data_IF_015012498306
#
_entry.id   IF_015012498306
#
_cell.length_a   1.000
_cell.length_b   1.000
_cell.length_c   1.000
_cell.angle_alpha   90.00
_cell.angle_beta   90.00
_cell.angle_gamma   90.00
#
_symmetry.space_group_name_H-M   'P 1'
#
loop_
_entity.id
_entity.type
_entity.pdbx_description
1 polymer ?
#
# COMPACT_ATOMS: atom_id res chain seq x y z
N UNK A 1 4.27 -27.76 3.94
CA UNK A 1 4.97 -27.74 3.16
C UNK A 1 4.96 -25.92 2.41
N UNK A 2 6.09 -25.27 2.72
CA UNK A 2 6.48 -24.38 2.55
C UNK A 2 8.59 -24.18 2.86
N UNK A 3 8.63 -25.19 3.78
CA UNK A 3 9.70 -24.52 4.31
C UNK A 3 11.47 -24.87 3.94
N UNK A 4 11.34 -25.59 3.28
CA UNK A 4 12.77 -26.38 2.65
C UNK A 4 13.31 -25.47 1.46
N UNK A 5 12.61 -24.05 0.57
CA UNK A 5 13.30 -23.38 0.07
C UNK A 5 13.89 -22.55 0.71
N UNK A 6 13.30 -21.80 1.64
CA UNK A 6 13.74 -20.44 2.27
C UNK A 6 15.04 -20.66 3.66
N UNK A 7 15.15 -21.64 4.38
CA UNK A 7 15.79 -22.37 4.92
C UNK A 7 17.37 -22.10 4.13
N UNK A 8 17.28 -23.11 2.93
CA UNK A 8 18.60 -23.11 2.41
C UNK A 8 18.75 -22.11 1.41
N UNK A 9 18.42 -20.72 1.75
CA UNK A 9 18.91 -19.27 1.65
C UNK A 9 19.16 -18.93 2.84
N UNK A 10 19.46 -19.09 3.65
CA UNK A 10 19.81 -18.85 4.89
C UNK A 10 18.55 -17.39 5.34
N UNK A 11 17.76 -17.08 4.90
CA UNK A 11 16.54 -16.38 5.20
C UNK A 11 14.71 -17.18 5.52
N UNK A 12 14.16 -16.68 6.22
CA UNK A 12 13.28 -17.22 6.79
C UNK A 12 11.81 -16.93 6.06
N UNK A 13 12.24 -15.82 5.09
CA UNK A 13 11.16 -15.26 4.07
C UNK A 13 11.64 -14.72 2.83
N UNK A 14 11.22 -14.83 1.99
CA UNK A 14 11.79 -14.04 0.53
C UNK A 14 10.71 -12.57 0.16
N UNK A 15 9.42 -12.75 1.07
CA UNK A 15 8.68 -11.51 0.43
C UNK A 15 7.70 -11.63 2.30
N UNK A 16 7.34 -10.61 2.92
CA UNK A 16 6.42 -10.10 3.45
C UNK A 16 5.34 -9.19 2.99
N UNK A 17 3.87 -10.31 3.74
CA UNK A 17 2.74 -9.38 3.44
C UNK A 17 2.10 -8.88 4.74
N UNK A 18 2.18 -7.57 4.59
CA UNK A 18 1.72 -7.24 5.79
C UNK A 18 0.19 -6.30 5.28
N UNK A 19 -0.97 -6.88 6.28
CA UNK A 19 -2.31 -6.29 5.90
C UNK A 19 -2.93 -6.37 7.05
N UNK A 20 -3.72 -5.13 7.61
CA UNK A 20 -4.66 -4.94 8.31
C UNK A 20 -5.44 -5.66 8.25
N UNK A 21 -5.95 -6.43 9.86
CA UNK A 21 -7.20 -7.45 9.82
C UNK A 21 -8.72 -6.77 9.58
N UNK A 22 -8.87 -5.56 9.56
CA UNK A 22 -9.88 -4.59 9.10
C UNK A 22 -10.17 -5.05 7.61
N UNK A 23 -9.86 -5.06 6.86
CA UNK A 23 -9.28 -5.60 5.40
C UNK A 23 -10.14 -6.43 4.93
N UNK A 24 -11.00 -6.75 4.16
CA UNK A 24 -11.50 -7.89 3.34
C UNK A 24 -10.87 -7.80 1.74
N UNK A 25 -10.38 -8.90 1.58
CA UNK A 25 -9.92 -9.23 0.23
C UNK A 25 -10.82 -9.65 -0.66
N UNK A 26 -11.19 -9.04 -1.81
CA UNK A 26 -12.25 -9.28 -2.16
C UNK A 26 -12.12 -9.82 -3.96
N UNK A 27 -10.65 -10.02 -3.95
CA UNK A 27 -9.93 -10.27 -5.27
C UNK A 27 -8.50 -10.72 -4.66
N UNK A 28 -8.03 -11.75 -5.46
CA UNK A 28 -6.46 -12.53 -4.90
C UNK A 28 -5.71 -11.49 -5.08
N UNK A 29 -4.45 -11.45 -4.17
CA UNK A 29 -3.56 -10.75 -4.34
C UNK A 29 -2.60 -10.78 -6.04
N UNK A 30 -2.25 -9.78 -6.19
CA UNK A 30 -1.15 -9.85 -7.78
C UNK A 30 -0.36 -10.85 -7.43
N UNK A 31 0.15 -11.49 -7.92
CA UNK A 31 1.26 -12.43 -7.70
C UNK A 31 2.49 -11.73 -7.33
N UNK A 32 3.46 -12.47 -6.81
CA UNK A 32 4.43 -11.12 -5.97
C UNK A 32 5.78 -11.41 -7.16
N UNK A 33 5.33 -12.52 -7.98
CA UNK A 33 6.52 -12.09 -8.82
C UNK A 33 6.19 -11.64 -9.92
N UNK A 34 5.15 -10.16 -10.07
CA UNK A 34 5.20 -9.38 -11.33
C UNK A 34 5.62 -8.49 -10.35
N UNK A 35 6.57 -7.97 -8.88
CA UNK A 35 7.06 -7.30 -8.26
C UNK A 35 8.10 -7.16 -8.57
N UNK A 36 9.00 -5.78 -8.69
CA UNK A 36 10.21 -6.03 -8.46
C UNK A 36 11.21 -5.78 -6.88
N UNK A 37 11.74 -6.61 -6.47
CA UNK A 37 11.95 -7.00 -4.98
C UNK A 37 13.43 -5.65 -4.70
N UNK A 38 13.15 -4.64 -5.55
CA UNK A 38 13.71 -3.47 -4.83
C UNK A 38 13.07 -1.95 -4.83
N UNK A 39 12.02 -2.28 -4.51
CA UNK A 39 10.84 -1.29 -3.89
C UNK A 39 9.89 -2.28 -2.94
N UNK A 40 9.07 -1.57 -1.77
CA UNK A 40 8.14 -1.56 -1.53
C UNK A 40 7.06 -1.23 -1.63
N UNK A 41 6.24 -2.92 -1.92
CA UNK A 41 4.80 -2.24 -3.11
C UNK A 41 4.02 -1.93 -1.69
N UNK A 42 2.98 -1.17 -1.97
CA UNK A 42 2.08 -0.23 -1.51
C UNK A 42 0.93 0.42 -2.45
N UNK A 43 -0.20 -0.52 -1.81
CA UNK A 43 -1.97 0.31 -2.21
C UNK A 43 -1.70 1.67 -1.88
N UNK A 44 -1.88 2.32 -3.18
CA UNK A 44 -1.80 4.24 -3.23
C UNK A 44 -3.22 4.52 -4.03
N UNK A 45 -3.81 5.23 -3.09
CA UNK A 45 -5.29 6.25 -3.84
C UNK A 45 -4.68 7.30 -4.79
N UNK A 46 -5.05 7.68 -5.68
CA UNK A 46 -4.25 8.57 -6.67
C UNK A 46 -5.08 10.57 -5.79
N UNK A 47 -5.65 9.86 -4.84
CA UNK A 47 -6.48 11.11 -4.17
C UNK A 47 -5.69 12.21 -3.00
N UNK A 48 -4.74 11.35 -2.53
CA UNK A 48 -3.80 12.20 -1.36
C UNK A 48 -2.54 12.77 -1.40
N UNK A 49 -2.92 14.19 -3.15
CA UNK A 49 -2.10 14.68 -3.69
C UNK A 49 -1.89 16.00 -3.51
N UNK A 50 -2.58 16.96 -2.33
CA UNK A 50 -2.42 18.20 -2.09
C UNK A 50 -1.61 18.32 -0.50
N UNK A 51 -0.60 19.23 -1.04
CA UNK A 51 0.58 19.47 -0.24
C UNK A 51 1.44 19.58 -1.41
N UNK A 52 3.02 20.66 -0.70
CA UNK A 52 3.59 21.32 -1.29
C UNK A 52 4.78 20.56 -1.80
N UNK A 53 6.03 20.91 -2.76
CA UNK A 53 6.89 20.06 -3.28
C UNK A 53 8.44 19.79 -2.79
N UNK A 54 8.36 20.14 -1.49
CA UNK A 54 9.72 19.51 -0.16
C UNK A 54 9.68 18.41 -0.20
N UNK A 55 8.49 17.90 0.36
CA UNK A 55 8.85 16.29 0.70
C UNK A 55 8.66 14.95 0.13
N UNK A 56 9.19 15.26 -1.02
CA UNK A 56 8.66 13.94 -2.07
C UNK A 56 9.39 12.87 -1.36
N UNK A 57 8.74 11.80 -1.82
CA UNK A 57 9.33 10.13 -1.88
C UNK A 57 8.80 10.08 -3.58
N UNK A 58 9.52 9.49 -4.00
CA UNK A 58 10.21 8.92 -5.47
C UNK A 58 8.81 7.31 -5.73
N UNK A 59 8.16 7.64 -6.66
CA UNK A 59 7.33 6.29 -7.36
C UNK A 59 8.49 5.92 -7.89
N UNK A 60 8.60 4.25 -8.43
CA UNK A 60 9.31 4.17 -9.07
C UNK A 60 9.18 4.08 -10.44
N UNK A 61 7.88 4.76 -10.96
CA UNK A 61 7.39 4.70 -11.69
C UNK A 61 7.68 6.16 -12.73
N UNK A 62 8.48 6.85 -11.99
CA UNK A 62 8.99 8.06 -12.53
C UNK A 62 8.24 9.54 -12.94
N UNK A 63 7.89 9.74 -11.32
CA UNK A 63 7.06 11.21 -11.42
C UNK A 63 6.16 11.51 -10.26
N UNK A 64 5.93 10.94 -9.46
CA UNK A 64 4.73 11.57 -8.73
C UNK A 64 5.42 11.20 -7.43
N UNK A 65 4.64 12.17 -6.69
CA UNK A 65 4.82 12.41 -5.38
C UNK A 65 4.11 11.33 -4.35
N UNK A 66 4.62 10.91 -3.47
CA UNK A 66 4.00 9.95 -2.56
C UNK A 66 4.01 10.99 -0.79
N UNK A 67 3.26 11.64 -0.60
CA UNK A 67 3.47 12.25 0.87
C UNK A 67 2.77 11.41 1.42
N UNK A 68 1.79 10.63 1.71
CA UNK A 68 1.18 9.74 2.83
C UNK A 68 1.09 8.23 2.36
N UNK A 69 2.03 6.94 2.78
CA UNK A 69 1.93 5.71 2.24
C UNK A 69 0.60 5.11 3.21
N UNK A 70 -0.51 4.88 2.79
CA UNK A 70 -1.57 3.37 3.10
C UNK A 70 -1.02 2.52 3.10
N UNK A 71 -0.08 1.85 4.13
CA UNK A 71 0.13 0.54 3.87
C UNK A 71 -0.64 -0.54 5.11
N UNK A 72 -2.01 -0.32 4.94
CA UNK A 72 -2.60 -1.17 5.19
C UNK A 72 -3.01 -2.32 4.82
N UNK A 73 -2.01 -2.12 3.47
CA UNK A 73 -1.69 -3.24 2.80
C UNK A 73 -0.23 -2.99 1.99
N UNK A 74 0.44 -4.11 2.39
CA UNK A 74 1.82 -3.92 1.90
C UNK A 74 2.70 -5.04 1.24
N UNK A 75 3.45 -5.49 0.40
CA UNK A 75 4.08 -6.13 -0.04
C UNK A 75 5.88 -5.98 0.18
N UNK A 76 6.44 -6.64 0.76
CA UNK A 76 7.54 -6.26 1.56
C UNK A 76 8.77 -7.01 1.45
N UNK A 77 9.71 -7.06 0.32
CA UNK A 77 10.99 -7.75 0.05
C UNK A 77 11.46 -7.82 1.57
N UNK A 78 12.29 -9.21 1.61
CA UNK A 78 13.00 -9.10 2.57
C UNK A 78 14.41 -8.50 2.89
N UNK A 79 14.77 -7.60 1.70
CA UNK A 79 16.12 -6.93 2.79
C UNK A 79 15.46 -6.01 2.62
N UNK A 80 14.58 -5.13 2.34
CA UNK A 80 13.24 -4.26 2.55
C UNK A 80 12.68 -4.16 4.21
N UNK A 81 12.21 -5.18 4.64
CA UNK A 81 11.41 -5.55 5.56
C UNK A 81 12.21 -4.74 7.13
N UNK A 82 13.80 -4.68 6.87
CA UNK A 82 14.04 -3.78 8.36
C UNK A 82 13.57 -2.80 8.09
N UNK A 83 13.53 -2.13 7.07
CA UNK A 83 13.64 -0.42 6.96
C UNK A 83 12.14 -0.34 6.95
N UNK A 84 11.35 -1.62 6.53
CA UNK A 84 9.55 -1.10 6.92
C UNK A 84 9.57 -1.15 8.43
N UNK A 85 9.42 -2.34 9.15
CA UNK A 85 9.01 -2.27 10.53
C UNK A 85 9.75 -1.50 11.34
N UNK A 86 11.12 -0.67 11.10
CA UNK A 86 12.07 0.07 11.91
C UNK A 86 11.34 0.97 12.52
N UNK A 87 10.14 1.67 11.95
CA UNK A 87 9.43 2.79 12.36
C UNK A 87 8.53 2.08 14.14
N UNK A 88 8.36 0.68 13.91
CA UNK A 88 7.45 0.60 15.45
C UNK A 88 8.67 -0.08 16.37
N UNK A 89 10.16 -0.22 16.27
CA UNK A 89 11.11 -0.49 16.47
C UNK A 89 11.26 0.83 17.25
N UNK A 90 11.53 2.00 16.80
CA UNK A 90 11.67 3.28 17.19
C UNK A 90 10.35 4.08 18.05
N UNK A 91 9.53 3.78 17.84
CA UNK A 91 8.18 4.05 18.58
C UNK A 91 8.41 3.13 19.97
N UNK A 92 8.26 2.14 19.85
CA UNK A 92 9.09 1.50 21.13
C UNK A 92 9.91 1.98 21.87
N UNK A 93 11.14 1.95 21.48
CA UNK A 93 12.29 2.58 21.63
C UNK A 93 12.52 4.14 22.44
N UNK A 94 11.37 4.76 21.81
CA UNK A 94 11.19 6.00 21.98
C UNK A 94 11.91 7.41 21.57
N UNK A 95 12.86 6.89 20.87
CA UNK A 95 13.89 7.20 19.57
C UNK A 95 13.02 7.68 18.45
N UNK A 96 11.63 7.42 18.08
CA UNK A 96 11.45 8.03 16.84
C UNK A 96 10.87 9.63 16.64
N UNK A 97 11.58 10.14 15.41
CA UNK A 97 11.48 11.43 15.30
C UNK A 97 10.03 11.95 15.12
N UNK A 98 8.84 11.81 16.13
CA UNK A 98 7.70 12.12 16.30
C UNK A 98 7.51 13.82 15.90
N UNK A 99 6.42 14.33 15.23
CA UNK A 99 5.90 15.80 15.19
C UNK A 99 4.89 15.60 16.00
N UNK A 100 4.27 16.57 16.76
CA UNK A 100 2.91 16.70 17.24
C UNK A 100 1.82 16.39 15.90
N UNK A 101 1.04 15.43 16.12
CA UNK A 101 0.24 15.68 14.67
C UNK A 101 0.28 14.75 13.78
N UNK A 102 1.89 14.02 13.59
CA UNK A 102 2.19 13.43 12.68
C UNK A 102 1.83 11.89 12.39
N UNK A 103 1.09 11.87 10.96
CA UNK A 103 0.14 10.31 11.49
C UNK A 103 1.24 9.19 11.04
N UNK A 104 0.88 8.00 11.08
CA UNK A 104 1.63 6.77 10.94
C UNK A 104 1.84 6.32 10.02
N UNK A 105 1.21 6.95 8.21
CA UNK A 105 1.68 7.12 7.05
C UNK A 105 2.81 8.03 6.67
N UNK A 106 2.76 9.39 7.52
CA UNK A 106 3.66 10.37 7.41
C UNK A 106 5.18 9.76 7.68
N UNK A 107 4.58 9.46 9.04
CA UNK A 107 5.88 8.24 9.70
C UNK A 107 6.98 7.54 8.81
N UNK A 108 6.08 6.54 8.42
CA UNK A 108 6.80 5.57 7.10
C UNK A 108 7.11 6.00 5.61
N UNK A 109 6.36 7.17 5.62
CA UNK A 109 6.80 7.68 4.17
C UNK A 109 8.31 8.77 4.80
N UNK A 110 8.30 8.94 5.75
CA UNK A 110 9.85 9.74 6.24
C UNK A 110 10.71 8.61 6.49
N UNK A 111 10.18 7.61 7.25
CA UNK A 111 11.31 6.44 7.44
C UNK A 111 12.12 5.90 6.06
N UNK A 112 10.77 5.36 5.20
CA UNK A 112 11.36 4.64 3.63
C UNK A 112 12.04 6.01 3.04
N UNK A 113 12.02 7.28 3.12
CA UNK A 113 12.64 8.21 2.54
C UNK A 113 14.07 8.46 3.18
N UNK A 114 14.48 8.50 4.41
CA UNK A 114 14.88 8.23 5.58
C UNK A 114 16.80 7.16 4.78
N UNK A 115 15.50 5.51 4.77
CA UNK A 115 16.30 4.61 4.06
C UNK A 115 16.74 4.40 3.04
N UNK A 116 16.33 5.44 1.45
CA UNK A 116 16.35 5.52 0.54
C UNK A 116 15.58 4.36 0.01
N UNK A 117 14.29 3.80 0.52
CA UNK A 117 13.56 2.68 -0.30
C UNK A 117 13.11 3.23 -1.02
N UNK A 118 12.85 2.63 -2.45
CA UNK A 118 11.90 2.86 -3.18
C UNK A 118 10.45 2.15 -2.88
N UNK A 119 9.24 3.00 -3.70
CA UNK A 119 8.27 2.78 -3.28
C UNK A 119 7.47 2.14 -4.47
N UNK A 120 6.93 1.33 -4.92
CA UNK A 120 6.04 0.72 -6.17
C UNK A 120 4.67 0.78 -5.37
N UNK A 121 3.98 1.00 -6.41
CA UNK A 121 2.04 1.30 -6.80
C UNK A 121 1.80 -0.55 -6.97
N UNK A 122 1.01 -1.26 -6.20
CA UNK A 122 0.16 -1.78 -7.48
C UNK A 122 -1.37 -1.25 -6.42
N UNK A 123 -2.45 -1.14 -7.97
CA UNK A 123 -3.93 -0.89 -7.87
C UNK A 123 -4.24 -1.48 -6.21
N UNK A 124 -4.78 -0.80 -5.05
CA UNK A 124 -5.94 -1.30 -3.86
C UNK A 124 -6.94 -1.88 -4.51
N UNK A 125 -6.65 -3.07 -4.32
CA UNK A 125 -7.72 -4.36 -4.40
C UNK A 125 -8.62 -4.38 -3.03
N UNK A 126 -8.30 -4.05 -1.89
CA UNK A 126 -8.75 -3.60 -0.80
C UNK A 126 -9.17 -2.65 -0.45
N UNK A 127 -10.79 -2.91 0.12
CA UNK A 127 -11.69 -2.31 0.41
C UNK A 127 -12.29 -1.30 -1.29
N UNK A 128 -12.28 -2.00 -2.32
CA UNK A 128 -13.10 -2.24 -3.95
C UNK A 128 -14.12 -2.71 -3.53
N UNK A 129 -15.19 -2.32 -3.14
CA UNK A 129 -16.44 -2.39 -2.75
C UNK A 129 -17.32 -1.67 -3.82
N UNK A 130 -18.30 -2.67 -3.98
CA UNK A 130 -19.89 -1.72 -4.50
C UNK A 130 -20.74 -0.96 -3.06
N UNK A 131 -21.11 0.42 -3.18
CA UNK A 131 -21.44 0.78 -2.21
C UNK A 131 -22.89 0.91 -1.52
N UNK A 132 -23.66 -0.45 -2.28
CA UNK A 132 -24.58 -0.95 -2.77
C UNK A 132 -24.66 -2.27 -1.74
N UNK A 133 -23.73 -2.72 -1.93
CA UNK A 133 -23.61 -4.27 -1.17
C UNK A 133 -23.00 -4.35 0.36
N UNK A 134 -22.71 -2.94 0.68
CA UNK A 134 -22.02 -2.65 1.70
C UNK A 134 -22.34 -1.43 2.69
N UNK A 135 -22.30 -0.81 3.55
CA UNK A 135 -22.60 0.12 4.09
C UNK A 135 -21.24 0.80 4.12
N UNK A 136 -21.69 1.81 3.23
CA UNK A 136 -20.26 2.45 3.20
C UNK A 136 -20.42 3.85 3.39
N UNK A 137 -19.44 4.18 4.49
CA UNK A 137 -19.10 5.84 5.18
C UNK A 137 -19.37 6.53 4.36
N UNK A 138 -18.70 6.24 2.84
CA UNK A 138 -18.44 7.47 1.85
C UNK A 138 -19.82 7.27 0.26
N UNK A 139 -20.87 6.54 0.79
CA UNK A 139 -22.06 6.11 0.17
C UNK A 139 -22.52 7.51 -0.90
N UNK A 140 -22.81 8.50 -0.28
CA UNK A 140 -22.91 9.93 -0.77
C UNK A 140 -21.90 10.67 -1.24
N UNK A 141 -20.99 10.33 -0.95
CA UNK A 141 -19.68 11.24 -1.67
C UNK A 141 -19.74 10.66 -3.10
N UNK A 142 -19.79 8.99 -3.15
CA UNK A 142 -19.27 8.26 -4.41
C UNK A 142 -20.52 8.41 -5.28
N UNK A 143 -21.42 8.63 -4.53
CA UNK A 143 -23.03 9.27 -5.72
C UNK A 143 -23.16 10.29 -5.88
N UNK A 144 -22.08 11.54 -5.28
CA UNK A 144 -22.21 13.20 -5.87
C UNK A 144 -20.99 13.23 -6.51
N UNK A 145 -20.48 12.45 -6.99
CA UNK A 145 -18.78 12.24 -7.82
C UNK A 145 -19.42 11.38 -9.04
N UNK A 146 -20.42 11.37 -9.34
CA UNK A 146 -20.46 10.49 -10.21
C UNK A 146 -20.11 8.92 -10.27
N UNK A 147 -19.77 8.01 -9.36
CA UNK A 147 -20.10 6.87 -9.77
C UNK A 147 -21.09 6.32 -9.67
N UNK A 148 -20.78 6.02 -11.84
CA UNK A 148 -21.90 5.36 -12.43
C UNK A 148 -22.50 4.16 -11.51
N UNK A 149 -21.12 3.41 -11.16
CA UNK A 149 -20.48 2.14 -11.16
C UNK A 149 -20.92 1.69 -9.83
N UNK A 150 -21.20 2.01 -8.56
CA UNK A 150 -22.10 1.99 -7.53
C UNK A 150 -20.25 1.71 -6.47
N UNK A 151 -18.78 0.98 -7.31
CA UNK A 151 -17.98 1.32 -6.72
C UNK A 151 -17.61 2.52 -5.91
N UNK A 152 -16.61 2.48 -4.76
CA UNK A 152 -16.05 3.17 -3.50
C UNK A 152 -14.67 3.94 -4.15
N UNK A 153 -14.31 3.64 -5.06
CA UNK A 153 -13.27 3.95 -6.13
C UNK A 153 -13.13 3.60 -7.15
N UNK A 154 -14.02 4.34 -8.34
CA UNK A 154 -14.19 4.05 -10.08
C UNK A 154 -12.78 4.12 -10.44
N UNK A 155 -11.75 4.76 -10.39
CA UNK A 155 -10.95 5.14 -10.86
C UNK A 155 -10.21 3.73 -10.72
N UNK A 156 -9.76 3.22 -9.43
CA UNK A 156 -9.26 2.36 -8.99
C UNK A 156 -9.72 0.50 -9.59
N UNK A 157 -11.06 0.64 -9.65
CA UNK A 157 -11.95 -0.28 -10.19
C UNK A 157 -11.29 -0.42 -11.64
N UNK A 158 -11.83 0.70 -12.69
CA UNK A 158 -10.98 0.77 -13.81
C UNK A 158 -9.69 0.38 -13.98
N UNK A 159 -8.69 0.82 -13.41
CA UNK A 159 -7.50 0.58 -13.15
C UNK A 159 -7.20 -1.25 -13.07
N UNK A 160 -7.50 -2.05 -11.99
CA UNK A 160 -7.34 -3.31 -11.65
C UNK A 160 -8.54 -3.90 -12.65
N UNK A 161 -9.35 -3.61 -13.65
CA UNK A 161 -9.86 -4.36 -14.56
C UNK A 161 -8.95 -4.41 -15.93
N UNK A 162 -8.06 -3.59 -16.07
CA UNK A 162 -7.27 -3.81 -16.97
C UNK A 162 -6.01 -4.83 -16.67
N UNK A 163 -5.71 -4.69 -15.68
CA UNK A 163 -4.31 -5.98 -15.60
C UNK A 163 -4.94 -7.13 -14.79
N UNK A 164 -6.27 -7.35 -14.46
CA UNK A 164 -6.57 -8.30 -13.59
C UNK A 164 -8.15 -8.28 -14.42
N UNK A 165 -8.36 -8.75 -15.46
CA UNK A 165 -9.40 -9.12 -16.38
C UNK A 165 -10.47 -9.86 -15.07
N UNK A 166 -9.67 -10.81 -14.67
CA UNK A 166 -10.38 -12.21 -14.19
C UNK A 166 -11.29 -11.51 -12.43
N UNK A 167 -10.53 -10.32 -12.14
CA UNK A 167 -10.81 -10.28 -10.24
C UNK A 167 -12.02 -9.82 -10.31
N UNK A 168 -13.27 -9.98 -10.75
CA UNK A 168 -14.63 -9.84 -10.64
C UNK A 168 -15.53 -10.04 -12.26
N UNK A 169 -15.97 -11.11 -12.02
CA UNK A 169 -17.40 -11.28 -12.61
C UNK A 169 -18.60 -11.23 -11.82
#
# INVERSE_FOLDING_TARGET
PPLGREANRGRPFAWLVFSRLDLIWVADHPPVSLLSPDAIWIPHHKYYQRMSDADRIYDLRGGRVLRTIRDWHAVVPHDLSGAFFTRWSMLLSGVAIVQPGINPEELLAVQLKAFNVKVGRFPALAGLQRCDEWDCMFRDWAKKRGSVTGWRWPQEFREVNRYARGLRN
#
